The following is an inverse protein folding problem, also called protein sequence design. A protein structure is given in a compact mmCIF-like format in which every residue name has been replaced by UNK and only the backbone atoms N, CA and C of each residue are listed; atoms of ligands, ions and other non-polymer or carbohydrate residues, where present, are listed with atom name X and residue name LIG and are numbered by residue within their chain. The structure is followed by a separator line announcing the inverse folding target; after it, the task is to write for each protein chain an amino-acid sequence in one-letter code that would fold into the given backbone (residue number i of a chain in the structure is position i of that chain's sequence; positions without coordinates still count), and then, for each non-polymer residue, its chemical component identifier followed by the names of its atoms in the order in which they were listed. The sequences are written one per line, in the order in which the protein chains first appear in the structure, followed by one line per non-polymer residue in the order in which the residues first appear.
data_IF_729751190938
#
_entry.id   IF_729751190938
#
_cell.length_a   1.000
_cell.length_b   1.000
_cell.length_c   1.000
_cell.angle_alpha   90.00
_cell.angle_beta   90.00
_cell.angle_gamma   90.00
#
_symmetry.space_group_name_H-M   'P 1'
#
loop_
_entity.id
_entity.type
_entity.pdbx_description
1 polymer ?
#
# COMPACT_ATOMS: atom_id res chain seq x y z
N UNK A 1 -18.04 -3.50 -6.21
CA UNK A 1 -17.57 -2.64 -5.94
C UNK A 1 -16.27 -2.75 -5.20
N UNK A 2 -15.49 -2.19 -6.27
CA UNK A 2 -13.42 -2.06 -5.82
C UNK A 2 -13.67 -1.46 -4.24
N UNK A 3 -12.77 -1.97 -3.44
CA UNK A 3 -13.04 -1.32 -2.37
C UNK A 3 -11.32 0.04 -2.70
N UNK A 4 -11.55 0.67 -3.52
CA UNK A 4 -10.91 2.35 -3.60
C UNK A 4 -10.42 2.73 -2.50
N UNK A 5 -9.02 2.05 -1.87
CA UNK A 5 -8.31 2.63 -0.74
C UNK A 5 -7.96 3.99 -1.22
N UNK A 6 -8.03 5.40 -0.67
CA UNK A 6 -6.78 6.40 -1.16
C UNK A 6 -5.55 6.00 -0.73
N UNK A 7 -5.08 6.12 -1.58
CA UNK A 7 -3.40 6.05 -1.29
C UNK A 7 -2.89 8.05 -1.66
N UNK A 8 -2.13 7.85 -0.63
CA UNK A 8 -1.35 9.14 -0.02
C UNK A 8 0.06 9.03 -0.12
N UNK A 9 0.35 10.52 -0.70
CA UNK A 9 1.80 9.82 -0.82
C UNK A 9 2.55 9.88 0.64
N UNK A 10 4.01 9.61 1.00
CA UNK A 10 4.72 10.05 2.14
C UNK A 10 6.03 10.59 1.80
N UNK A 11 6.42 11.19 2.08
CA UNK A 11 8.04 11.42 1.39
C UNK A 11 9.11 10.66 2.89
N UNK A 12 9.88 9.69 2.45
CA UNK A 12 10.35 9.92 3.57
C UNK A 12 12.19 9.34 2.90
N UNK A 13 13.05 9.96 3.63
CA UNK A 13 14.62 10.06 3.24
C UNK A 13 14.47 10.32 1.76
N UNK A 14 13.97 11.50 1.05
CA UNK A 14 14.22 12.02 -0.47
C UNK A 14 13.51 10.59 -1.05
N UNK A 15 12.81 9.75 -0.52
CA UNK A 15 11.55 8.96 -1.89
C UNK A 15 10.41 8.66 -1.55
N UNK A 16 9.33 9.07 -2.60
CA UNK A 16 7.83 9.36 -2.17
C UNK A 16 7.55 7.91 -2.44
N UNK A 17 7.24 7.20 -0.96
CA UNK A 17 6.45 5.88 -1.19
C UNK A 17 4.89 5.97 -0.32
N UNK A 18 4.13 5.19 -0.88
CA UNK A 18 3.15 5.48 -0.91
C UNK A 18 2.04 4.90 0.52
N UNK A 19 1.00 5.24 0.96
CA UNK A 19 0.34 5.54 2.37
C UNK A 19 -0.55 5.35 2.35
N UNK A 20 -1.69 4.60 3.43
CA UNK A 20 -3.21 4.04 3.10
C UNK A 20 -3.83 5.06 4.85
N UNK A 21 -4.31 5.65 4.82
CA UNK A 21 -5.40 6.00 5.86
C UNK A 21 -5.75 4.79 6.89
N UNK A 22 -5.47 5.20 8.03
CA UNK A 22 -5.81 3.50 9.12
C UNK A 22 -7.48 3.82 8.93
N UNK A 23 -7.68 4.98 9.13
CA UNK A 23 -9.20 5.07 9.13
C UNK A 23 -10.18 4.61 8.22
N UNK A 24 -9.57 4.62 7.09
CA UNK A 24 -10.41 4.39 5.96
C UNK A 24 -10.03 2.83 6.18
N UNK A 25 -8.85 2.43 6.04
CA UNK A 25 -8.81 0.65 6.24
C UNK A 25 -9.51 -0.03 7.17
N UNK A 26 -9.91 0.79 8.51
CA UNK A 26 -10.37 0.23 9.69
C UNK A 26 -12.18 0.36 9.24
N UNK A 27 -12.73 1.21 8.71
CA UNK A 27 -13.86 1.18 8.35
C UNK A 27 -14.56 0.11 6.60
N UNK A 28 -13.52 -0.17 6.14
CA UNK A 28 -13.36 -1.17 5.22
C UNK A 28 -13.42 -2.32 5.92
N UNK A 29 -12.25 -2.82 7.05
CA UNK A 29 -12.58 -4.29 7.21
C UNK A 29 -13.20 -4.15 8.17
N UNK A 30 -14.51 -3.13 8.49
CA UNK A 30 -15.54 -3.52 9.44
C UNK A 30 -16.08 -4.42 10.33
N UNK A 31 -15.12 -4.33 11.18
CA UNK A 31 -14.44 -5.17 12.22
C UNK A 31 -14.92 -4.98 13.54
N UNK A 32 -15.97 -4.22 13.57
CA UNK A 32 -16.55 -3.69 14.49
C UNK A 32 -15.85 -3.07 16.27
N UNK A 33 -14.83 -3.09 16.03
CA UNK A 33 -14.17 -2.49 17.05
C UNK A 33 -14.05 -0.80 17.04
N UNK A 34 -13.56 -0.51 18.07
CA UNK A 34 -13.39 1.14 18.05
C UNK A 34 -12.26 1.51 17.36
N UNK A 35 -11.69 2.43 16.53
CA UNK A 35 -10.43 3.02 15.44
C UNK A 35 -9.54 2.84 16.56
N UNK A 36 -9.84 3.78 17.84
CA UNK A 36 -8.62 3.96 18.77
C UNK A 36 -7.99 2.86 19.37
N UNK A 37 -8.66 1.54 19.69
CA UNK A 37 -8.71 0.82 20.40
C UNK A 37 -8.01 -0.02 19.32
N UNK A 38 -8.46 -0.35 18.03
CA UNK A 38 -7.96 -1.40 17.23
C UNK A 38 -6.48 -1.16 16.58
N UNK A 39 -6.61 0.59 16.14
CA UNK A 39 -5.04 0.77 16.24
C UNK A 39 -4.01 0.75 17.03
N UNK A 40 -4.14 0.77 18.34
CA UNK A 40 -3.07 0.48 19.47
C UNK A 40 -2.89 -0.69 19.76
N UNK A 41 -3.93 -1.22 19.78
CA UNK A 41 -4.02 -2.94 19.95
C UNK A 41 -2.85 -3.46 18.63
N UNK A 42 -2.98 -2.93 17.43
CA UNK A 42 -2.33 -3.13 16.39
C UNK A 42 -0.66 -3.53 16.21
N UNK A 43 -0.74 -1.51 16.48
CA UNK A 43 0.79 -1.24 17.21
C UNK A 43 1.31 -2.33 17.92
N UNK A 44 0.76 -2.65 19.45
CA UNK A 44 1.37 -3.46 20.41
C UNK A 44 1.36 -4.59 20.02
N UNK A 45 0.78 -5.03 19.19
CA UNK A 45 0.39 -6.90 18.73
C UNK A 45 1.48 -7.02 17.99
N UNK A 46 1.69 -6.49 17.06
CA UNK A 46 2.42 -6.34 15.74
C UNK A 46 4.28 -5.82 15.75
N UNK A 47 4.17 -4.88 17.06
CA UNK A 47 5.44 -4.06 17.31
C UNK A 47 5.79 -2.93 16.04
N UNK A 48 5.10 -2.29 15.91
CA UNK A 48 4.66 -1.44 14.45
C UNK A 48 5.35 0.23 14.89
N UNK A 49 6.65 0.02 14.50
CA UNK A 49 7.51 1.78 14.91
C UNK A 49 6.92 2.59 13.63
N UNK A 50 6.60 3.72 14.59
CA UNK A 50 6.40 4.92 14.32
C UNK A 50 8.02 5.67 13.13
N UNK A 51 7.32 6.35 12.17
CA UNK A 51 8.35 6.74 11.03
C UNK A 51 8.90 5.83 10.41
N UNK A 52 8.49 4.21 10.39
CA UNK A 52 8.76 2.77 9.41
C UNK A 52 7.40 2.02 9.13
N UNK A 53 6.68 2.06 9.81
CA UNK A 53 5.42 1.04 9.63
C UNK A 53 3.78 2.14 9.52
N UNK A 54 4.18 3.06 10.58
CA UNK A 54 2.97 4.18 10.91
C UNK A 54 3.75 5.30 10.55
N UNK A 55 3.05 6.44 10.31
CA UNK A 55 3.02 7.86 11.01
C UNK A 55 1.90 8.63 11.13
N UNK A 56 2.15 9.04 12.18
CA UNK A 56 1.26 9.91 13.10
C UNK A 56 1.28 11.22 12.51
N UNK A 57 0.22 12.18 13.24
CA UNK A 57 0.40 13.43 13.04
C UNK A 57 1.04 14.17 13.64
N UNK A 58 2.15 13.88 13.94
CA UNK A 58 3.34 14.62 14.30
C UNK A 58 4.24 14.61 13.39
N UNK A 59 4.86 13.45 13.00
CA UNK A 59 5.38 12.77 11.28
C UNK A 59 4.69 13.17 10.16
N UNK A 60 3.67 13.40 10.17
CA UNK A 60 3.02 14.09 9.09
C UNK A 60 3.24 15.94 8.87
N UNK A 61 4.14 16.30 9.97
CA UNK A 61 4.25 17.71 9.83
C UNK A 61 3.00 18.47 9.92
N UNK A 62 2.39 18.51 10.80
CA UNK A 62 0.98 19.46 10.53
C UNK A 62 0.58 19.94 9.48
N UNK A 63 0.07 18.73 8.51
CA UNK A 63 -0.86 18.73 7.57
C UNK A 63 -2.14 19.58 8.52
N UNK A 64 -2.72 21.08 8.94
CA UNK A 64 -3.10 21.47 9.20
C UNK A 64 -4.50 21.66 7.83
N UNK A 65 -5.65 20.97 8.62
CA UNK A 65 -6.78 21.02 7.17
C UNK A 65 -7.18 22.38 7.38
N UNK A 66 -6.86 23.21 6.23
CA UNK A 66 -7.63 24.64 6.21
C UNK A 66 -8.64 24.57 6.54
N UNK A 67 -9.24 24.33 7.47
CA UNK A 67 -10.81 24.68 7.55
C UNK A 67 -11.00 25.05 8.83
N UNK A 68 -11.68 25.58 9.13
CA UNK A 68 -11.54 26.85 9.79
C UNK A 68 -12.95 26.18 10.99
N UNK A 69 -12.63 25.59 11.76
CA UNK A 69 -14.03 24.98 12.40
C UNK A 69 -13.01 24.10 13.58
N UNK A 70 -13.47 24.28 15.07
CA UNK A 70 -12.78 23.61 16.19
C UNK A 70 -13.17 22.25 16.22
N UNK A 71 -12.83 21.43 17.15
CA UNK A 71 -12.96 20.04 17.91
C UNK A 71 -12.04 19.01 16.80
N UNK A 72 -11.41 18.20 18.21
CA UNK A 72 -10.77 17.24 18.48
C UNK A 72 -9.74 17.27 16.67
N UNK A 73 -8.28 17.07 17.37
CA UNK A 73 -7.18 16.86 17.24
C UNK A 73 -7.67 15.28 16.48
N UNK A 74 -8.33 14.81 15.59
CA UNK A 74 -8.34 13.34 15.37
C UNK A 74 -6.75 13.02 14.79
N UNK A 75 -6.05 12.34 15.50
CA UNK A 75 -4.94 11.45 15.05
C UNK A 75 -4.69 10.76 14.24
N UNK A 76 -4.66 11.30 12.97
CA UNK A 76 -4.59 10.46 12.12
C UNK A 76 -3.46 9.71 11.61
N UNK A 77 -3.42 8.39 11.45
CA UNK A 77 -2.47 7.37 11.26
C UNK A 77 -2.50 6.79 10.29
N UNK A 78 -1.14 7.08 9.38
CA UNK A 78 -1.22 7.03 7.75
C UNK A 78 -0.34 5.50 8.16
N UNK A 79 -0.17 4.41 7.42
CA UNK A 79 -0.22 3.33 7.13
C UNK A 79 0.99 3.10 6.17
N UNK A 80 1.76 2.29 6.07
CA UNK A 80 2.85 1.79 4.88
C UNK A 80 1.70 0.66 4.43
N UNK A 81 1.69 1.18 3.00
CA UNK A 81 0.94 -0.37 1.52
C UNK A 81 1.73 -1.88 2.50
N UNK A 82 2.68 -1.91 2.80
CA UNK A 82 3.24 -2.81 3.50
C UNK A 82 2.52 -3.41 4.84
N UNK A 83 2.43 -3.10 5.54
CA UNK A 83 1.67 -2.86 6.87
C UNK A 83 0.18 -2.62 6.87
N UNK A 84 -0.26 -1.85 5.64
CA UNK A 84 -1.69 -2.11 5.22
C UNK A 84 -1.94 -3.57 4.94
N UNK A 85 -1.42 -4.06 3.92
CA UNK A 85 -2.12 -5.16 4.07
C UNK A 85 -1.68 -6.46 4.97
N UNK A 86 -0.56 -5.96 5.59
CA UNK A 86 -0.39 -7.07 6.76
C UNK A 86 -1.76 -7.09 7.76
N UNK A 87 -2.34 -6.03 8.23
CA UNK A 87 -3.26 -5.87 8.99
C UNK A 87 -4.32 -6.16 8.18
N UNK A 88 -4.81 -6.20 6.80
CA UNK A 88 -6.04 -6.50 6.25
C UNK A 88 -6.05 -8.63 5.90
N UNK A 89 -4.66 -9.04 6.12
CA UNK A 89 -4.23 -10.38 6.69
C UNK A 89 -4.76 -10.39 7.75
N UNK A 90 -5.00 -10.29 9.04
CA UNK A 90 -4.97 -10.05 10.32
C UNK A 90 -5.74 -10.05 10.56
N UNK A 91 -6.69 -9.64 9.98
CA UNK A 91 -8.46 -9.58 10.84
C UNK A 91 -9.37 -10.30 10.01
N UNK A 92 -8.71 -11.30 9.29
CA UNK A 92 -9.39 -12.69 8.66
C UNK A 92 -10.83 -11.93 8.03
N UNK A 93 -11.14 -11.21 7.93
CA UNK A 93 -12.41 -10.88 7.50
C UNK A 93 -12.36 -11.07 5.67
N UNK A 94 -13.98 -11.23 5.30
CA UNK A 94 -14.13 -11.06 4.27
C UNK A 94 -13.72 -10.06 3.31
N UNK A 95 -13.55 -8.61 3.72
CA UNK A 95 -13.71 -7.55 3.07
C UNK A 95 -11.43 -7.53 3.54
N UNK A 96 -11.05 -8.27 4.53
CA UNK A 96 -9.89 -7.74 4.64
C UNK A 96 -8.83 -8.85 3.37
N UNK A 97 -10.06 -9.76 3.06
CA UNK A 97 -9.35 -10.98 1.67
C UNK A 97 -9.46 -10.22 0.31
N UNK A 98 -10.29 -9.27 0.14
CA UNK A 98 -10.54 -8.97 -0.96
C UNK A 98 -9.83 -7.24 -0.87
N UNK A 99 -9.57 -6.62 0.25
CA UNK A 99 -8.12 -5.46 0.39
C UNK A 99 -6.79 -6.27 -0.18
N UNK A 100 -6.88 -7.71 0.74
CA UNK A 100 -5.61 -7.90 0.10
C UNK A 100 -5.27 -7.94 -1.50
N UNK A 101 -6.52 -8.60 -1.77
CA UNK A 101 -6.40 -8.94 -3.81
C UNK A 101 -6.15 -7.67 -3.98
N UNK A 102 -6.83 -6.40 -4.06
CA UNK A 102 -6.35 -5.49 -4.40
C UNK A 102 -5.44 -4.60 -4.18
N UNK A 103 -4.98 -4.80 -3.24
CA UNK A 103 -3.55 -4.60 -3.41
C UNK A 103 -2.64 -5.06 -3.41
N UNK A 104 -2.81 -6.18 -4.02
CA UNK A 104 -1.85 -7.32 -4.89
C UNK A 104 -1.49 -7.27 -6.18
N UNK A 105 -3.01 -6.68 -6.66
CA UNK A 105 -3.49 -6.47 -8.09
C UNK A 105 -2.90 -4.98 -8.35
N UNK A 106 -2.84 -4.38 -7.41
CA UNK A 106 -2.64 -3.07 -7.84
C UNK A 106 -0.45 -2.76 -7.89
N UNK A 107 -0.44 -3.45 -7.00
CA UNK A 107 1.06 -3.51 -7.20
C UNK A 107 1.84 -4.57 -8.59
N UNK A 108 0.92 -5.64 -8.70
CA UNK A 108 1.36 -6.48 -10.05
C UNK A 108 1.14 -5.28 -11.06
N UNK A 109 -0.04 -4.84 -11.56
CA UNK A 109 -0.34 -3.86 -12.53
C UNK A 109 1.04 -2.88 -13.00
N UNK A 110 1.61 -2.28 -11.30
CA UNK A 110 2.60 -1.56 -11.60
C UNK A 110 3.50 -1.77 -12.18
N UNK A 111 3.92 -2.98 -11.23
CA UNK A 111 5.21 -3.85 -11.81
C UNK A 111 4.92 -4.39 -13.27
N UNK A 112 4.07 -4.63 -13.92
CA UNK A 112 3.91 -4.73 -15.26
C UNK A 112 3.84 -3.77 -16.23
N UNK A 113 3.10 -2.62 -15.51
CA UNK A 113 3.39 -1.38 -16.12
C UNK A 113 4.91 -0.77 -16.40
N UNK A 114 5.86 -1.51 -15.45
CA UNK A 114 6.69 -1.05 -15.29
C UNK A 114 7.66 -1.89 -17.11
N UNK A 115 7.15 -2.98 -17.13
CA UNK A 115 7.81 -4.01 -17.68
C UNK A 115 7.34 -3.92 -19.48
N UNK A 116 6.27 -3.00 -20.03
CA UNK A 116 6.15 -2.95 -21.08
C UNK A 116 6.72 -1.91 -21.95
N UNK A 117 7.93 -1.99 -21.32
CA UNK A 117 9.39 -1.55 -22.43
C UNK A 117 10.30 -2.58 -22.21
N UNK A 118 10.26 -3.62 -21.40
CA UNK A 118 11.57 -4.64 -21.79
C UNK A 118 11.33 -6.34 -21.97
N UNK A 119 9.69 -6.43 -22.95
CA UNK A 119 9.75 -7.42 -23.36
C UNK A 119 9.03 -7.77 -25.19
N UNK A 120 9.81 -6.77 -25.84
CA UNK A 120 10.12 -7.04 -27.03
C UNK A 120 11.81 -7.31 -27.37
N UNK A 121 12.81 -7.41 -26.21
CA UNK A 121 13.41 -8.25 -26.50
C UNK A 121 13.73 -9.63 -26.88
N UNK A 122 13.35 -10.28 -26.88
CA UNK A 122 13.90 -11.93 -27.12
C UNK A 122 12.65 -12.60 -28.47
N UNK A 123 12.68 -11.94 -29.42
CA UNK A 123 12.07 -12.64 -31.17
C UNK A 123 13.10 -12.59 -32.05
N UNK A 124 13.93 -12.06 -32.37
CA UNK A 124 14.96 -12.45 -33.16
C UNK A 124 16.25 -12.73 -32.86
N UNK A 125 16.68 -13.37 -32.26
CA UNK A 125 17.91 -14.72 -32.62
C UNK A 125 17.78 -15.70 -33.00
N UNK A 126 17.34 -16.64 -33.45
CA UNK A 126 17.07 -17.98 -33.60
C UNK A 126 16.59 -18.51 -35.12
N UNK A 127 17.49 -17.81 -35.63
CA UNK A 127 16.65 -18.63 -37.53
C UNK A 127 17.94 -18.81 -38.50
N UNK A 128 19.49 -18.59 -38.69
CA UNK A 128 20.31 -18.88 -39.55
C UNK A 128 21.72 -19.09 -38.82
N UNK A 129 21.43 -20.29 -38.23
CA UNK A 129 22.87 -21.18 -37.89
C UNK A 129 22.32 -22.56 -39.01
N UNK A 130 22.55 -22.80 -39.87
CA UNK A 130 22.22 -24.09 -40.93
C UNK A 130 22.16 -23.78 -42.26
N UNK A 131 23.15 -23.88 -43.28
CA UNK A 131 23.50 -24.75 -44.29
C UNK A 131 24.86 -24.28 -44.77
N UNK A 132 25.92 -25.21 -44.91
CA UNK A 132 26.55 -25.56 -46.06
C UNK A 132 27.81 -24.78 -46.04
N UNK A 133 28.97 -25.25 -45.10
CA UNK A 133 30.08 -26.02 -45.55
C UNK A 133 29.88 -27.26 -46.25
N UNK A 134 29.69 -27.28 -47.79
CA UNK A 134 30.45 -28.56 -48.14
C UNK A 134 30.70 -28.22 -49.45
N UNK A 135 32.38 -28.70 -50.16
CA UNK A 135 32.85 -29.16 -50.68
C UNK A 135 32.36 -28.18 -52.01
#
# INVERSE_FOLDING_TARGET
MHPNLTFRTITQAGADCHGIDARELHKRLDNGTKFADWIKRRIDEYELQAGRDFFDSSDLGNQKQKGRGGDRRSMNYLLTVATAKELAMVEHTDQGRAIRRALIETEERVAQGNTSCRAECSRAALSVAGSLMHA
#
